data_IF_198256191934
#
_entry.id   IF_198256191934
#
_cell.length_a   1.000
_cell.length_b   1.000
_cell.length_c   1.000
_cell.angle_alpha   90.00
_cell.angle_beta   90.00
_cell.angle_gamma   90.00
#
_symmetry.space_group_name_H-M   'P 1'
#
loop_
_entity.id
_entity.type
_entity.pdbx_description
1 polymer ?
#
# COMPACT_ATOMS: atom_id res chain seq x y z
N UNK A 1 -5.11 -40.55 14.84
CA UNK A 1 -6.12 -40.79 13.09
C UNK A 1 -5.51 -39.90 12.30
N UNK A 2 -4.93 -40.77 11.65
CA UNK A 2 -4.29 -40.14 10.22
C UNK A 2 -5.79 -39.97 9.06
N UNK A 3 -5.08 -38.93 7.93
CA UNK A 3 -5.84 -38.59 7.53
C UNK A 3 -5.89 -39.14 6.17
N UNK A 4 -7.73 -39.67 6.21
CA UNK A 4 -7.94 -40.63 4.93
C UNK A 4 -7.60 -39.85 3.36
N UNK A 5 -7.04 -38.82 3.51
CA UNK A 5 -6.63 -38.12 2.13
C UNK A 5 -5.01 -38.65 1.39
N UNK A 6 -4.15 -38.29 2.05
CA UNK A 6 -3.03 -39.06 1.83
C UNK A 6 -2.73 -40.21 1.95
N UNK A 7 -2.88 -40.62 0.63
CA UNK A 7 -2.47 -42.29 0.45
C UNK A 7 -0.76 -42.08 0.38
N UNK A 8 -0.22 -42.54 1.04
CA UNK A 8 1.04 -42.71 1.02
C UNK A 8 1.93 -42.83 -0.45
N UNK A 9 1.16 -42.96 -1.13
CA UNK A 9 2.12 -43.90 -2.42
C UNK A 9 1.31 -43.31 -3.49
N UNK A 10 0.63 -41.54 -3.32
CA UNK A 10 -0.24 -40.99 -4.55
C UNK A 10 0.95 -40.37 -5.16
N UNK A 11 0.84 -40.70 -6.88
CA UNK A 11 1.62 -40.49 -7.88
C UNK A 11 2.11 -38.93 -8.15
N UNK A 12 0.97 -38.10 -7.73
CA UNK A 12 0.86 -36.62 -7.68
C UNK A 12 2.15 -36.16 -6.22
N UNK A 13 2.26 -36.30 -5.83
CA UNK A 13 3.48 -35.97 -4.60
C UNK A 13 4.73 -36.86 -4.82
N UNK A 14 5.02 -37.70 -5.59
CA UNK A 14 6.30 -38.37 -5.54
C UNK A 14 6.77 -37.11 -6.37
N UNK A 15 7.54 -36.20 -5.48
CA UNK A 15 8.75 -35.69 -6.24
C UNK A 15 9.80 -36.19 -7.72
N UNK A 16 9.40 -35.41 -8.68
CA UNK A 16 9.74 -36.34 -9.76
C UNK A 16 11.41 -35.98 -9.80
N UNK A 17 12.09 -37.04 -9.82
CA UNK A 17 13.92 -37.60 -9.76
C UNK A 17 14.38 -36.09 -10.81
N UNK A 18 14.82 -35.66 -10.39
CA UNK A 18 15.14 -34.16 -11.71
C UNK A 18 16.73 -34.87 -12.79
N UNK A 19 17.64 -35.79 -11.65
CA UNK A 19 18.99 -35.98 -11.98
C UNK A 19 18.39 -37.45 -12.76
N UNK A 20 18.69 -37.66 -13.94
CA UNK A 20 19.06 -38.99 -14.99
C UNK A 20 20.27 -39.59 -13.44
N UNK A 21 20.34 -41.33 -13.78
CA UNK A 21 21.23 -42.08 -13.61
C UNK A 21 22.44 -41.77 -13.26
N UNK A 22 22.86 -41.59 -14.73
CA UNK A 22 24.56 -40.30 -14.53
C UNK A 22 24.67 -39.75 -13.84
N UNK A 23 23.80 -38.88 -13.18
CA UNK A 23 23.96 -37.44 -12.85
C UNK A 23 24.24 -36.04 -13.79
N UNK A 24 23.88 -36.58 -14.81
CA UNK A 24 23.57 -35.44 -15.52
C UNK A 24 22.55 -34.89 -15.65
N UNK A 25 22.20 -33.62 -15.70
CA UNK A 25 21.27 -32.59 -15.56
C UNK A 25 20.79 -32.31 -16.96
N UNK A 26 19.65 -33.03 -17.82
CA UNK A 26 19.17 -32.43 -18.88
C UNK A 26 18.83 -30.74 -19.32
N UNK A 27 18.74 -30.26 -18.22
CA UNK A 27 18.74 -28.76 -18.43
C UNK A 27 20.02 -28.06 -18.14
N UNK A 28 21.35 -28.48 -18.28
CA UNK A 28 22.34 -28.18 -18.50
C UNK A 28 22.92 -27.63 -19.06
N UNK A 29 22.92 -28.60 -20.89
CA UNK A 29 23.50 -28.28 -22.02
C UNK A 29 22.55 -27.09 -22.74
N UNK A 30 22.52 -25.93 -22.58
CA UNK A 30 21.79 -24.73 -23.30
C UNK A 30 22.45 -24.34 -24.30
N UNK A 31 23.89 -24.59 -25.25
CA UNK A 31 24.49 -24.15 -25.93
C UNK A 31 24.66 -24.66 -27.29
N UNK A 32 23.66 -25.26 -27.88
CA UNK A 32 23.73 -26.34 -29.28
C UNK A 32 23.00 -26.01 -30.50
N UNK A 33 21.91 -25.65 -29.68
CA UNK A 33 20.47 -25.96 -30.64
C UNK A 33 19.97 -24.66 -31.67
N UNK A 34 20.48 -23.29 -31.42
CA UNK A 34 19.79 -22.23 -31.38
C UNK A 34 20.49 -21.02 -32.44
N UNK A 35 21.50 -22.01 -32.77
CA UNK A 35 22.15 -21.19 -34.15
C UNK A 35 21.20 -20.80 -35.36
N UNK A 36 20.19 -22.06 -35.82
CA UNK A 36 19.59 -22.11 -36.85
C UNK A 36 18.52 -21.11 -37.15
N UNK A 37 18.26 -20.71 -35.99
CA UNK A 37 16.72 -20.32 -35.74
C UNK A 37 16.62 -18.40 -35.84
N UNK A 38 18.25 -17.82 -35.68
CA UNK A 38 18.59 -16.29 -35.05
C UNK A 38 18.36 -15.46 -35.88
N UNK A 39 17.48 -15.55 -37.12
CA UNK A 39 17.49 -14.67 -38.22
C UNK A 39 16.24 -13.62 -38.63
N UNK A 40 14.85 -13.98 -37.49
CA UNK A 40 13.72 -14.09 -37.49
C UNK A 40 13.09 -13.26 -36.70
N UNK A 41 14.03 -13.11 -35.64
CA UNK A 41 12.99 -12.58 -34.49
C UNK A 41 13.44 -11.61 -32.82
N UNK A 42 15.01 -10.76 -33.80
CA UNK A 42 15.65 -10.41 -33.36
C UNK A 42 15.30 -8.71 -32.51
N UNK A 43 14.04 -8.76 -32.19
CA UNK A 43 13.19 -6.78 -31.34
C UNK A 43 12.55 -7.60 -30.34
N UNK A 44 12.99 -8.55 -29.41
CA UNK A 44 12.16 -8.35 -28.78
C UNK A 44 12.85 -9.03 -27.14
N UNK A 45 13.52 -8.25 -26.32
CA UNK A 45 14.20 -8.17 -25.45
C UNK A 45 13.66 -9.96 -24.77
N UNK A 46 14.76 -10.68 -25.12
CA UNK A 46 14.55 -12.34 -24.32
C UNK A 46 15.45 -11.97 -23.01
N UNK A 47 15.93 -11.10 -22.16
CA UNK A 47 16.65 -10.70 -21.17
C UNK A 47 16.43 -10.31 -20.00
N UNK A 48 14.76 -10.57 -20.06
CA UNK A 48 14.31 -10.62 -18.46
C UNK A 48 14.07 -11.05 -17.54
N UNK A 49 14.89 -12.54 -17.75
CA UNK A 49 15.35 -13.67 -16.75
C UNK A 49 16.69 -13.87 -16.67
N UNK A 50 17.39 -13.17 -16.96
CA UNK A 50 18.78 -13.63 -17.33
C UNK A 50 19.36 -12.87 -16.02
N UNK A 51 19.93 -13.39 -14.91
CA UNK A 51 20.54 -13.05 -13.80
C UNK A 51 22.30 -12.51 -13.89
N UNK A 52 21.69 -11.30 -14.04
CA UNK A 52 23.26 -10.76 -14.30
C UNK A 52 24.39 -11.66 -14.00
N UNK A 53 25.48 -11.72 -14.95
CA UNK A 53 26.33 -11.94 -14.15
C UNK A 53 27.63 -10.94 -13.39
N UNK A 54 27.84 -11.59 -12.29
CA UNK A 54 28.21 -10.90 -11.07
C UNK A 54 29.56 -9.57 -11.81
N UNK A 55 28.56 -8.43 -11.57
CA UNK A 55 29.29 -7.09 -12.06
C UNK A 55 29.53 -6.23 -11.14
N UNK A 56 30.48 -6.35 -10.29
CA UNK A 56 31.09 -5.29 -9.13
C UNK A 56 30.40 -4.85 -8.50
N UNK A 57 30.11 -4.88 -7.30
CA UNK A 57 30.11 -4.35 -6.29
C UNK A 57 28.77 -2.99 -5.87
N UNK A 58 27.84 -3.42 -6.80
CA UNK A 58 26.64 -2.52 -6.71
C UNK A 58 26.02 -3.34 -5.72
N UNK A 59 25.61 -3.06 -5.12
CA UNK A 59 24.14 -3.73 -3.90
C UNK A 59 23.28 -3.85 -4.49
N UNK A 60 22.51 -4.69 -4.90
CA UNK A 60 21.63 -5.76 -5.35
C UNK A 60 20.09 -4.35 -5.08
N UNK A 61 19.49 -4.16 -5.90
CA UNK A 61 18.37 -3.46 -5.90
C UNK A 61 17.29 -4.22 -6.73
N UNK A 62 16.06 -4.57 -6.22
CA UNK A 62 15.31 -5.53 -6.75
C UNK A 62 14.53 -4.12 -7.59
N UNK A 63 14.20 -4.56 -8.52
CA UNK A 63 13.52 -4.12 -9.63
C UNK A 63 11.94 -5.15 -9.41
N UNK A 64 11.21 -4.66 -8.15
CA UNK A 64 9.45 -4.90 -8.87
C UNK A 64 9.07 -4.27 -9.93
N UNK A 65 8.01 -5.36 -10.67
CA UNK A 65 7.42 -4.85 -11.84
C UNK A 65 6.25 -3.93 -11.15
N UNK A 66 5.82 -2.78 -11.82
CA UNK A 66 4.88 -1.93 -11.52
C UNK A 66 3.51 -3.05 -11.57
N UNK A 67 2.40 -3.70 -10.32
CA UNK A 67 1.84 -4.64 -10.25
C UNK A 67 0.22 -3.63 -10.17
N UNK A 68 0.34 -2.46 -10.16
CA UNK A 68 -0.33 -1.63 -9.69
C UNK A 68 -0.73 -0.01 -9.74
N UNK A 69 -1.86 -0.20 -10.34
CA UNK A 69 -2.19 1.48 -10.46
C UNK A 69 -1.88 2.60 -8.74
N UNK A 70 -1.61 3.84 -9.23
CA UNK A 70 -1.87 4.61 -8.71
C UNK A 70 -3.31 5.17 -7.83
N UNK A 71 -3.31 4.92 -6.67
CA UNK A 71 -5.02 5.28 -6.24
C UNK A 71 -5.22 6.79 -5.46
N UNK A 72 -3.91 7.77 -6.04
CA UNK A 72 -4.19 9.18 -5.91
C UNK A 72 -5.24 10.01 -5.66
N UNK A 73 -6.15 9.78 -7.02
CA UNK A 73 -7.35 9.93 -7.03
C UNK A 73 -8.90 9.74 -6.20
N UNK A 74 -8.68 8.30 -5.56
CA UNK A 74 -9.73 8.40 -4.53
C UNK A 74 -8.98 8.67 -3.18
N UNK A 75 -7.84 8.77 -2.97
CA UNK A 75 -7.23 10.18 -1.66
C UNK A 75 -8.22 10.94 -1.65
N UNK A 76 -7.53 11.56 -2.52
CA UNK A 76 -7.97 13.43 -2.73
C UNK A 76 -9.78 13.19 -2.51
N UNK A 77 -10.44 12.56 -3.02
CA UNK A 77 -11.57 12.77 -2.97
C UNK A 77 -11.68 12.27 -1.20
N UNK A 78 -11.23 11.45 -1.12
CA UNK A 78 -11.55 11.21 0.80
C UNK A 78 -10.75 12.44 1.50
N UNK A 79 -9.85 12.81 1.08
CA UNK A 79 -9.47 14.12 1.94
C UNK A 79 -10.54 15.30 1.61
N UNK A 80 -11.23 15.12 0.91
CA UNK A 80 -12.19 16.26 0.06
C UNK A 80 -13.11 16.75 1.48
N UNK A 81 -13.83 15.01 1.60
CA UNK A 81 -14.77 14.89 2.44
C UNK A 81 -14.62 15.00 4.19
N UNK A 82 -13.23 14.71 4.42
CA UNK A 82 -12.31 14.68 5.75
C UNK A 82 -12.60 16.63 5.65
N UNK A 83 -12.12 17.65 4.87
CA UNK A 83 -12.17 19.18 4.91
C UNK A 83 -13.49 19.50 4.49
N UNK A 84 -14.07 19.44 4.18
CA UNK A 84 -16.20 19.34 4.49
C UNK A 84 -16.19 18.96 5.95
N UNK A 85 -16.28 17.97 6.44
CA UNK A 85 -15.95 17.57 8.18
C UNK A 85 -15.63 18.22 8.62
N UNK A 86 -14.42 18.88 8.72
CA UNK A 86 -13.55 20.07 9.45
C UNK A 86 -14.48 21.09 9.59
N UNK A 87 -14.80 21.52 7.87
CA UNK A 87 -15.52 22.98 8.06
C UNK A 87 -17.08 22.95 8.54
N UNK A 88 -17.53 21.49 9.15
CA UNK A 88 -18.54 21.71 9.42
C UNK A 88 -18.32 21.69 11.21
N UNK A 89 -17.57 20.76 11.71
CA UNK A 89 -16.87 20.79 12.79
C UNK A 89 -16.70 22.09 13.30
N UNK A 90 -15.82 23.16 12.40
CA UNK A 90 -15.75 24.36 13.56
C UNK A 90 -16.88 25.70 13.28
N UNK A 91 -17.89 25.45 12.55
CA UNK A 91 -19.36 25.86 12.46
C UNK A 91 -19.70 25.30 13.62
N UNK A 92 -19.67 24.39 13.80
CA UNK A 92 -20.55 23.34 15.37
C UNK A 92 -19.59 24.54 16.70
N UNK A 93 -18.23 24.66 16.33
CA UNK A 93 -17.91 25.02 17.42
C UNK A 93 -17.67 26.66 17.72
N UNK A 94 -18.23 27.38 16.81
CA UNK A 94 -18.93 28.83 17.04
C UNK A 94 -20.27 28.91 17.44
N UNK A 95 -20.95 28.12 17.18
CA UNK A 95 -22.27 27.83 17.23
C UNK A 95 -23.04 27.66 18.93
N UNK A 96 -22.36 27.67 19.74
CA UNK A 96 -22.42 27.12 21.19
C UNK A 96 -23.35 25.95 21.51
N UNK A 97 -23.95 24.75 20.86
CA UNK A 97 -24.33 23.78 21.01
C UNK A 97 -23.64 22.43 21.72
N UNK A 98 -23.83 22.63 23.46
CA UNK A 98 -23.75 21.43 23.68
C UNK A 98 -23.85 19.72 23.55
N UNK A 99 -24.57 19.68 22.36
CA UNK A 99 -24.84 18.56 21.76
C UNK A 99 -24.16 18.25 20.80
N UNK A 100 -23.02 19.43 20.36
CA UNK A 100 -22.35 19.40 18.41
C UNK A 100 -21.35 18.67 18.95
N UNK A 101 -20.66 18.32 19.87
CA UNK A 101 -19.18 17.64 19.74
C UNK A 101 -19.40 16.40 19.19
N UNK A 102 -20.24 15.18 19.69
CA UNK A 102 -20.24 14.28 18.57
C UNK A 102 -19.83 14.48 17.18
N UNK A 103 -20.48 15.41 16.61
CA UNK A 103 -20.61 15.79 15.46
C UNK A 103 -18.83 15.45 14.69
N UNK A 104 -17.96 16.37 15.08
CA UNK A 104 -16.66 16.26 14.59
C UNK A 104 -15.74 14.70 14.96
N UNK A 105 -16.43 14.16 15.81
CA UNK A 105 -15.72 12.75 15.86
C UNK A 105 -16.14 11.80 14.67
N UNK A 106 -17.35 12.10 14.14
CA UNK A 106 -17.70 10.83 12.96
C UNK A 106 -16.28 11.95 11.75
N UNK A 107 -16.06 13.08 11.48
CA UNK A 107 -15.06 13.02 11.06
C UNK A 107 -13.43 12.57 11.04
N UNK A 108 -13.32 12.07 12.24
CA UNK A 108 -11.86 12.07 12.59
C UNK A 108 -11.10 10.74 12.04
N UNK A 109 -12.30 9.90 12.23
CA UNK A 109 -12.31 8.25 11.58
C UNK A 109 -11.91 8.39 10.01
N UNK A 110 -12.20 8.86 9.70
CA UNK A 110 -11.74 8.85 7.68
C UNK A 110 -10.63 9.77 7.72
N UNK A 111 -10.43 10.47 8.16
CA UNK A 111 -9.50 11.77 8.17
C UNK A 111 -8.01 10.92 8.59
N UNK A 112 -8.20 10.21 9.94
CA UNK A 112 -6.95 8.84 10.09
C UNK A 112 -6.62 7.87 8.86
N UNK A 113 -7.73 7.34 8.37
CA UNK A 113 -7.86 6.55 7.76
C UNK A 113 -7.16 7.01 6.17
N UNK A 114 -7.20 8.06 5.91
CA UNK A 114 -6.75 8.73 4.35
C UNK A 114 -5.32 8.64 5.16
N UNK A 115 -5.18 9.03 6.21
CA UNK A 115 -3.10 9.71 6.86
C UNK A 115 -2.78 8.59 6.38
N UNK A 116 -3.04 7.13 7.25
CA UNK A 116 -2.42 5.92 6.97
C UNK A 116 -2.40 5.51 5.65
N UNK A 117 -3.61 5.50 4.87
CA UNK A 117 -3.84 4.85 3.58
C UNK A 117 -2.40 5.45 2.42
N UNK A 118 -2.51 6.77 2.76
CA UNK A 118 -1.30 8.01 1.98
C UNK A 118 -0.13 7.48 2.19
N UNK A 119 0.20 7.23 3.28
CA UNK A 119 1.87 6.92 4.33
C UNK A 119 2.20 5.67 3.39
N UNK A 120 1.24 4.37 3.78
CA UNK A 120 1.17 3.18 2.85
C UNK A 120 1.50 3.15 1.62
N UNK A 121 0.12 4.13 0.81
CA UNK A 121 0.79 4.24 -0.83
C UNK A 121 2.33 4.65 -1.08
N UNK A 122 2.34 5.77 -0.75
CA UNK A 122 3.98 5.91 0.07
C UNK A 122 5.35 5.07 -0.16
N UNK A 123 4.99 4.36 1.07
CA UNK A 123 5.99 3.38 1.37
C UNK A 123 5.97 2.30 0.57
N UNK A 124 5.27 2.24 0.19
CA UNK A 124 5.26 0.88 -1.35
C UNK A 124 5.17 1.82 -2.74
N UNK A 125 5.09 3.00 -3.08
CA UNK A 125 5.81 3.47 -3.86
C UNK A 125 7.34 3.63 -4.02
N UNK A 126 7.74 3.79 -3.14
CA UNK A 126 9.39 3.91 -2.65
C UNK A 126 9.88 2.40 -2.86
N UNK A 127 8.94 1.36 -2.87
CA UNK A 127 9.54 0.11 -2.97
C UNK A 127 9.49 -0.05 -4.56
N UNK A 128 8.75 0.51 -5.40
CA UNK A 128 8.70 0.05 -6.55
C UNK A 128 7.56 -0.73 -6.66
N UNK A 129 6.73 -1.28 -6.20
CA UNK A 129 5.57 -1.84 -6.04
C UNK A 129 4.28 -0.91 -6.69
N UNK A 130 4.53 0.42 -7.01
CA UNK A 130 3.41 0.95 -7.69
C UNK A 130 3.91 2.23 -8.17
N UNK A 131 2.97 2.93 -9.09
CA UNK A 131 3.31 3.41 -10.01
C UNK A 131 3.61 4.65 -8.70
N UNK A 132 5.36 5.47 -9.34
CA UNK A 132 5.62 6.90 -8.66
C UNK A 132 4.76 7.82 -9.40
N UNK A 133 3.84 7.94 -10.40
CA UNK A 133 3.43 8.97 -11.18
C UNK A 133 2.30 10.13 -10.26
N UNK A 134 1.51 9.06 -9.46
CA UNK A 134 0.89 9.57 -8.28
C UNK A 134 1.64 10.26 -7.35
N UNK A 135 3.20 10.13 -7.30
CA UNK A 135 3.48 10.66 -5.27
C UNK A 135 3.50 12.24 -5.04
N UNK A 136 3.15 12.92 -5.82
CA UNK A 136 2.83 14.26 -5.61
C UNK A 136 1.25 14.56 -5.23
N UNK A 137 0.39 14.00 -5.83
CA UNK A 137 -1.10 13.56 -5.38
C UNK A 137 -1.17 13.20 -4.22
N UNK A 138 -0.74 11.98 -3.78
CA UNK A 138 -0.39 11.24 -2.64
C UNK A 138 0.13 11.87 -1.52
N UNK A 139 1.13 12.57 -1.45
CA UNK A 139 1.50 13.48 -0.56
C UNK A 139 0.87 14.89 0.09
N UNK A 140 0.13 14.97 -1.29
CA UNK A 140 -0.52 16.58 -1.05
C UNK A 140 -1.68 15.69 0.09
N UNK A 141 -2.62 14.58 -0.83
CA UNK A 141 -3.75 14.15 0.18
C UNK A 141 -3.16 13.78 1.65
N UNK A 142 -2.19 13.37 1.78
CA UNK A 142 -1.68 13.09 3.23
C UNK A 142 -1.60 14.07 3.75
N UNK A 143 -0.57 15.64 3.41
CA UNK A 143 -0.32 16.61 3.84
C UNK A 143 -2.05 17.23 4.45
N UNK A 144 -2.80 17.30 3.73
CA UNK A 144 -4.08 18.17 3.64
C UNK A 144 -4.82 16.95 4.71
N UNK A 145 -4.86 16.11 5.04
CA UNK A 145 -5.75 15.06 5.83
C UNK A 145 -4.96 15.02 7.10
N UNK A 146 -3.50 14.80 7.00
CA UNK A 146 -2.12 15.39 8.32
C UNK A 146 -3.29 16.63 9.15
N UNK A 147 -2.84 17.49 8.43
CA UNK A 147 -3.74 19.29 9.27
C UNK A 147 -5.08 19.35 9.70
N UNK A 148 -6.41 18.74 8.38
CA UNK A 148 -7.23 18.41 8.56
C UNK A 148 -7.57 17.45 9.79
N UNK A 149 -6.79 16.29 10.41
CA UNK A 149 -7.29 15.86 11.65
C UNK A 149 -7.02 16.62 12.85
N UNK A 150 -5.95 17.04 12.64
CA UNK A 150 -5.23 18.04 13.64
C UNK A 150 -6.30 19.51 13.92
N UNK A 151 -6.93 19.99 12.92
CA UNK A 151 -7.76 20.97 13.00
C UNK A 151 -9.32 20.04 14.05
N UNK A 152 -10.03 19.19 13.37
CA UNK A 152 -10.47 18.36 13.95
C UNK A 152 -10.73 18.40 15.44
N UNK A 153 -9.55 18.08 15.56
CA UNK A 153 -8.57 17.48 17.23
C UNK A 153 -9.08 18.57 17.93
N UNK A 154 -8.20 19.76 17.59
CA UNK A 154 -8.51 21.11 18.04
C UNK A 154 -9.95 21.92 18.53
N UNK A 155 -10.40 21.41 17.04
CA UNK A 155 -12.04 22.05 17.30
C UNK A 155 -12.79 21.04 18.53
N UNK A 156 -12.47 19.82 18.24
CA UNK A 156 -13.30 18.98 19.52
C UNK A 156 -12.65 19.15 20.43
N UNK A 157 -11.69 19.81 20.76
CA UNK A 157 -11.05 19.69 22.48
C UNK A 157 -11.49 21.47 22.75
N UNK A 158 -11.49 21.95 21.77
CA UNK A 158 -12.27 23.37 22.16
C UNK A 158 -13.41 23.30 22.44
N UNK A 159 -14.23 22.77 21.83
CA UNK A 159 -15.77 22.34 22.27
C UNK A 159 -15.93 21.90 23.50
N UNK A 160 -15.25 20.82 23.69
CA UNK A 160 -14.78 19.91 25.27
C UNK A 160 -14.49 20.57 26.47
N UNK A 161 -13.23 21.48 26.40
CA UNK A 161 -13.26 22.71 26.95
C UNK A 161 -14.05 23.82 27.66
N UNK A 162 -14.98 24.13 26.66
CA UNK A 162 -15.46 25.44 27.00
C UNK A 162 -17.25 24.74 27.54
N UNK A 163 -17.19 23.15 26.81
CA UNK A 163 -18.27 22.84 27.99
C UNK A 163 -17.95 22.53 29.59
N UNK A 164 -16.80 22.08 29.64
CA UNK A 164 -16.75 22.31 30.95
C UNK A 164 -17.01 23.06 31.80
N UNK A 165 -16.27 24.48 31.24
CA UNK A 165 -16.54 25.75 31.87
C UNK A 165 -17.54 26.11 32.17
N UNK A 166 -18.35 25.85 30.86
CA UNK A 166 -19.95 26.53 31.63
C UNK A 166 -20.79 25.67 32.08
N UNK A 167 -20.40 24.28 33.00
CA UNK A 167 -20.75 23.52 33.64
C UNK A 167 -20.80 23.54 35.03
N UNK A 168 -22.02 24.23 35.98
CA UNK A 168 -22.00 24.04 37.25
C UNK A 168 -21.03 23.87 38.19
N UNK A 169 -20.14 24.17 39.44
CA UNK A 169 -19.30 23.27 40.36
C UNK A 169 -20.81 22.04 41.08
N UNK A 170 -20.74 20.91 40.45
CA UNK A 170 -21.77 20.06 41.01
C UNK A 170 -21.53 19.12 40.18
N UNK A 171 -21.91 18.78 38.89
CA UNK A 171 -21.99 18.46 37.34
C UNK A 171 -21.30 17.35 37.37
N UNK A 172 -20.09 17.64 38.00
CA UNK A 172 -18.87 16.28 37.31
C UNK A 172 -18.49 15.74 39.08
#
# INVERSE_FOLDING_TARGET
MSNPLLRPDDPRFRKQQISQADGANPYAEGDGVLEAEADAASTRDKNSFAAPASSGGRPFVPQYEVTADHRAGLLLILTSITILASGVAWLTATSFMLVGWLLPLIGIVPSIAVVFLAADDLRTMRLGARDPAGRTLTLLALWLSAFTTITILTATGLMIYWGISILPPGFL
#
